data_IF_219952021689
#
_entry.id   IF_219952021689
#
_cell.length_a   1.000
_cell.length_b   1.000
_cell.length_c   1.000
_cell.angle_alpha   90.00
_cell.angle_beta   90.00
_cell.angle_gamma   90.00
#
_symmetry.space_group_name_H-M   'P 1'
#
loop_
_entity.id
_entity.type
_entity.pdbx_description
1 polymer ?
#
# COMPACT_ATOMS: atom_id res chain seq x y z
N UNK A 1 -1.38 29.75 28.63
CA UNK A 1 -2.14 29.09 27.31
C UNK A 1 -0.92 27.50 26.82
N UNK A 2 -1.97 26.25 27.12
CA UNK A 2 -1.05 24.94 26.48
C UNK A 2 -1.23 25.09 25.07
N UNK A 3 -0.22 25.21 24.37
CA UNK A 3 0.11 24.94 23.21
C UNK A 3 0.80 23.27 23.31
N UNK A 4 -0.42 22.48 22.61
CA UNK A 4 -0.16 21.22 22.02
C UNK A 4 1.06 21.07 21.38
N UNK A 5 1.96 20.28 21.36
CA UNK A 5 3.35 20.11 20.82
C UNK A 5 2.77 19.27 19.63
N UNK A 6 3.40 19.55 18.15
CA UNK A 6 2.58 19.06 17.20
C UNK A 6 3.76 17.34 17.22
N UNK A 7 2.96 16.49 17.32
CA UNK A 7 3.14 14.96 16.42
C UNK A 7 4.67 15.18 15.72
N UNK A 8 5.58 14.38 15.92
CA UNK A 8 6.27 14.54 14.92
C UNK A 8 6.19 13.19 13.79
N UNK A 9 6.88 13.58 12.75
CA UNK A 9 6.79 12.93 11.50
C UNK A 9 7.54 11.79 11.57
N UNK A 10 6.83 10.75 11.22
CA UNK A 10 7.41 9.16 11.12
C UNK A 10 7.30 8.79 9.46
N UNK A 11 8.06 8.54 8.52
CA UNK A 11 8.07 8.00 7.60
C UNK A 11 8.63 6.70 7.35
N UNK A 12 7.40 5.93 6.56
CA UNK A 12 7.71 4.24 6.61
C UNK A 12 7.42 3.84 5.25
N UNK A 13 8.62 3.20 5.11
CA UNK A 13 8.80 2.21 3.80
C UNK A 13 8.28 1.14 3.36
N UNK A 14 7.30 1.05 2.64
CA UNK A 14 6.87 -0.66 2.66
C UNK A 14 7.67 -1.05 1.50
N UNK A 15 8.29 -1.87 1.55
CA UNK A 15 8.85 -2.72 0.55
C UNK A 15 8.12 -3.34 -0.24
N UNK A 16 8.78 -3.62 -1.53
CA UNK A 16 7.67 -4.95 -2.28
C UNK A 16 7.29 -6.22 -2.36
N UNK A 17 8.26 -6.52 -0.43
CA UNK A 17 7.84 -7.63 -0.03
C UNK A 17 6.73 -7.33 1.32
N UNK A 18 6.24 -6.42 1.44
CA UNK A 18 5.21 -6.08 2.42
C UNK A 18 3.62 -6.46 1.40
N UNK A 19 3.47 -6.65 0.47
CA UNK A 19 2.49 -6.84 -0.22
C UNK A 19 2.43 -8.07 -0.91
N UNK A 20 3.57 -8.48 -1.30
CA UNK A 20 3.61 -9.99 -2.27
C UNK A 20 4.57 -10.49 -1.56
N UNK A 21 4.66 -11.65 -1.05
CA UNK A 21 6.07 -12.73 -0.49
C UNK A 21 6.28 -13.00 -1.23
N UNK A 22 7.79 -14.05 -1.54
CA UNK A 22 8.20 -14.87 -2.07
C UNK A 22 7.75 -16.30 -2.35
N UNK A 23 7.38 -16.70 -3.30
CA UNK A 23 6.27 -17.47 -3.59
C UNK A 23 4.65 -17.42 -3.54
N UNK A 24 4.73 -16.25 -3.36
CA UNK A 24 2.97 -16.29 -3.45
C UNK A 24 2.48 -15.56 -5.26
N UNK A 25 1.74 -15.80 -5.24
CA UNK A 25 1.13 -15.75 -6.93
C UNK A 25 1.06 -13.79 -7.02
N UNK A 26 0.29 -13.32 -5.93
CA UNK A 26 0.58 -11.66 -5.79
C UNK A 26 -1.68 -11.49 -5.89
N UNK A 27 -2.55 -12.45 -5.39
CA UNK A 27 -3.84 -12.38 -5.67
C UNK A 27 -3.99 -11.21 -4.67
N UNK A 28 -5.23 -10.05 -5.30
CA UNK A 28 -5.66 -9.50 -4.12
C UNK A 28 -5.69 -9.71 -2.43
N UNK A 29 -6.33 -10.81 -2.27
CA UNK A 29 -6.24 -11.76 -1.00
C UNK A 29 -5.66 -11.86 -0.65
N UNK A 30 -4.52 -12.29 -0.88
CA UNK A 30 -2.93 -12.19 -0.30
C UNK A 30 -2.10 -11.26 -0.03
N UNK A 31 -2.43 -9.68 -0.88
CA UNK A 31 -2.02 -8.70 -0.70
C UNK A 31 -2.20 -8.16 0.50
N UNK A 32 -3.71 -8.25 0.65
CA UNK A 32 -4.56 -7.50 1.64
C UNK A 32 -4.33 -8.11 3.25
N UNK A 33 -4.05 -9.98 3.02
CA UNK A 33 -3.74 -10.03 4.35
C UNK A 33 -2.37 -9.71 4.36
N UNK A 34 -1.51 -9.47 3.35
CA UNK A 34 0.11 -9.40 4.03
C UNK A 34 -0.20 -7.93 4.83
N UNK A 35 -0.50 -7.15 4.05
CA UNK A 35 -0.88 -5.69 4.62
C UNK A 35 -1.56 -5.57 5.96
N UNK A 36 -1.95 -6.52 6.72
CA UNK A 36 -2.38 -6.48 8.26
C UNK A 36 -2.16 -6.51 9.34
N UNK A 37 -0.75 -7.15 9.26
CA UNK A 37 0.51 -6.85 9.89
C UNK A 37 1.16 -5.35 10.10
N UNK A 38 1.72 -5.05 9.04
CA UNK A 38 2.35 -3.98 8.94
C UNK A 38 1.22 -2.31 9.33
N UNK A 39 0.09 -2.47 8.96
CA UNK A 39 -0.67 -1.11 8.84
C UNK A 39 -0.96 -1.94 10.20
N UNK A 40 -1.53 -2.53 10.72
CA UNK A 40 -1.69 -2.76 12.34
C UNK A 40 -1.07 -1.54 13.19
N UNK A 41 0.55 -1.96 13.12
CA UNK A 41 1.64 -1.72 13.41
C UNK A 41 1.60 0.39 13.34
N UNK A 42 1.42 0.24 12.22
CA UNK A 42 1.65 1.77 11.53
C UNK A 42 -0.11 2.41 12.52
N UNK A 43 -0.84 1.94 12.27
CA UNK A 43 -2.45 2.62 12.83
C UNK A 43 -1.85 2.77 14.13
N UNK A 44 -1.45 2.00 15.14
CA UNK A 44 -0.77 2.20 16.40
C UNK A 44 0.32 3.31 16.90
N UNK A 45 0.84 3.18 15.72
CA UNK A 45 2.23 4.17 15.84
C UNK A 45 1.57 5.39 15.56
N UNK A 46 0.21 5.58 14.55
CA UNK A 46 -0.42 7.30 14.39
C UNK A 46 -1.24 8.11 15.98
N UNK A 47 -1.00 7.05 16.78
CA UNK A 47 -1.28 7.84 17.83
C UNK A 47 -0.22 8.29 18.24
N UNK A 48 0.81 8.87 18.53
CA UNK A 48 2.31 9.24 18.97
C UNK A 48 2.91 10.38 17.54
N UNK A 49 2.78 9.94 16.67
CA UNK A 49 2.75 9.98 15.53
C UNK A 49 2.49 10.81 13.77
N UNK A 50 2.67 11.93 13.60
CA UNK A 50 2.22 11.61 12.32
C UNK A 50 2.93 11.27 10.98
N UNK A 51 2.13 10.24 10.56
CA UNK A 51 2.17 9.24 9.09
C UNK A 51 2.57 9.42 7.98
N UNK A 52 3.49 9.14 7.39
CA UNK A 52 3.93 9.33 5.61
C UNK A 52 4.06 7.74 5.77
N UNK A 53 3.53 7.36 4.59
CA UNK A 53 3.63 5.62 3.92
C UNK A 53 4.43 6.01 2.47
N UNK A 54 5.43 5.46 2.16
CA UNK A 54 5.90 5.45 0.80
C UNK A 54 5.71 4.02 0.87
N UNK A 55 5.85 2.99 -0.89
CA UNK A 55 5.78 2.17 -1.15
C UNK A 55 5.97 2.07 -2.36
N UNK A 56 6.70 0.82 -3.06
CA UNK A 56 7.16 0.37 -3.86
C UNK A 56 6.11 -0.23 -4.99
N UNK A 57 6.41 -0.96 -5.86
CA UNK A 57 5.18 -1.28 -6.79
C UNK A 57 5.67 -2.26 -7.96
N UNK A 58 7.08 -2.53 -8.08
CA UNK A 58 7.68 -3.76 -8.89
C UNK A 58 7.20 -4.43 -9.15
N UNK A 59 6.54 -5.89 -8.43
CA UNK A 59 5.49 -6.90 -7.88
C UNK A 59 4.87 -6.56 -9.46
N UNK A 60 3.97 -5.62 -8.83
CA UNK A 60 2.66 -5.59 -9.27
C UNK A 60 2.81 -4.84 -10.88
N UNK A 61 3.44 -4.19 -11.21
CA UNK A 61 3.57 -3.20 -12.64
C UNK A 61 4.06 -4.90 -13.43
N UNK A 62 5.08 -5.30 -12.74
CA UNK A 62 5.67 -6.68 -13.44
C UNK A 62 3.76 -7.83 -13.73
N UNK A 63 3.36 -8.02 -12.78
CA UNK A 63 1.99 -8.42 -13.35
C UNK A 63 1.14 -8.18 -14.43
N UNK A 64 1.26 -7.07 -14.10
CA UNK A 64 0.36 -5.51 -15.36
C UNK A 64 1.10 -6.14 -16.90
N UNK A 65 2.41 -5.90 -16.47
CA UNK A 65 3.47 -5.95 -18.24
C UNK A 65 3.01 -7.26 -18.38
N UNK A 66 3.10 -8.21 -18.05
CA UNK A 66 2.74 -9.75 -18.14
C UNK A 66 1.04 -9.64 -18.89
N UNK A 67 0.24 -8.98 -18.07
CA UNK A 67 -1.28 -8.91 -18.71
C UNK A 67 -1.71 -8.30 -19.74
N UNK A 68 -0.50 -7.04 -20.16
CA UNK A 68 -1.11 -6.70 -21.64
C UNK A 68 0.00 -7.39 -22.53
N UNK A 69 0.74 -8.29 -22.57
CA UNK A 69 1.32 -9.29 -23.44
C UNK A 69 0.79 -10.30 -23.73
N UNK A 70 -0.12 -10.54 -22.73
CA UNK A 70 -0.86 -11.77 -23.38
C UNK A 70 -2.43 -11.44 -24.27
N UNK A 71 -2.67 -9.96 -24.44
CA UNK A 71 -4.46 -9.82 -24.84
C UNK A 71 -3.84 -8.74 -26.10
N UNK A 72 -4.04 -8.61 -26.81
CA UNK A 72 -4.07 -8.45 -28.27
C UNK A 72 -5.61 -7.32 -28.34
N UNK A 73 -6.83 -7.56 -28.38
CA UNK A 73 -7.63 -7.28 -27.75
C UNK A 73 -7.71 -5.32 -28.21
N UNK A 74 -7.23 -5.46 -27.23
CA UNK A 74 -7.22 -3.99 -26.54
C UNK A 74 -5.76 -2.96 -26.54
N UNK A 75 -5.49 -1.97 -26.93
CA UNK A 75 -4.34 -1.07 -26.99
C UNK A 75 -2.88 -1.42 -25.72
N UNK A 76 -1.77 -1.73 -25.72
CA UNK A 76 -1.29 -1.54 -24.20
C UNK A 76 -1.12 -0.83 -24.02
N UNK A 77 -0.65 -0.37 -22.92
CA UNK A 77 -0.19 0.60 -22.07
C UNK A 77 0.87 0.92 -22.16
N UNK A 78 1.29 1.79 -22.21
CA UNK A 78 3.16 2.12 -21.76
C UNK A 78 3.41 2.17 -20.50
N UNK A 79 4.60 1.48 -20.40
CA UNK A 79 5.13 1.67 -18.37
C UNK A 79 4.63 2.59 -17.53
N UNK A 80 4.63 3.59 -18.00
CA UNK A 80 4.42 4.88 -17.12
C UNK A 80 3.34 4.59 -16.73
N UNK A 81 2.39 4.00 -17.44
CA UNK A 81 0.83 4.34 -16.75
C UNK A 81 0.61 3.13 -15.83
N UNK A 82 1.14 2.25 -16.72
CA UNK A 82 1.04 0.52 -15.58
C UNK A 82 1.54 1.20 -14.08
N UNK A 83 2.74 1.40 -13.91
CA UNK A 83 3.22 1.85 -12.87
C UNK A 83 2.33 3.51 -12.36
N UNK A 84 1.76 4.43 -12.98
CA UNK A 84 0.42 4.91 -12.35
C UNK A 84 -0.57 4.30 -11.73
N UNK A 85 -1.30 3.19 -12.64
CA UNK A 85 -2.14 2.01 -12.34
C UNK A 85 -2.14 1.50 -10.74
N UNK A 86 -0.53 1.10 -10.81
CA UNK A 86 -0.17 0.15 -9.44
C UNK A 86 -0.57 1.23 -8.22
N UNK A 87 0.25 2.67 -8.72
CA UNK A 87 -0.01 3.60 -7.67
C UNK A 87 -1.32 3.34 -6.92
N UNK A 88 -1.87 3.60 -7.70
CA UNK A 88 -3.65 3.44 -7.38
C UNK A 88 -3.96 2.72 -6.81
N UNK A 89 -3.81 1.63 -7.28
CA UNK A 89 -4.11 0.21 -6.27
C UNK A 89 -3.81 -0.14 -5.64
N UNK A 90 -2.27 0.15 -4.73
CA UNK A 90 -1.40 -0.54 -3.79
C UNK A 90 -1.98 0.76 -2.55
N UNK A 91 -1.97 2.18 -3.24
CA UNK A 91 -2.38 3.01 -2.42
C UNK A 91 -3.88 2.93 -1.63
N UNK A 92 -4.79 2.28 -2.53
CA UNK A 92 -6.45 2.18 -2.29
C UNK A 92 -6.00 0.82 -0.98
N UNK A 93 -5.21 0.10 -1.66
CA UNK A 93 -5.09 -1.26 -0.42
C UNK A 93 -5.03 -0.99 0.92
N UNK A 94 -3.14 0.22 1.10
CA UNK A 94 -3.24 0.69 1.95
C UNK A 94 -3.82 1.58 2.85
N UNK A 95 -4.42 2.00 2.07
CA UNK A 95 -5.87 3.19 2.72
C UNK A 95 -7.25 2.43 3.35
N UNK A 96 -7.77 1.08 2.64
CA UNK A 96 -8.46 0.64 2.84
C UNK A 96 -8.28 -0.39 4.11
N UNK A 97 -7.21 -0.81 4.11
CA UNK A 97 -6.69 -1.41 5.35
C UNK A 97 -6.16 -0.55 6.64
N UNK A 98 -5.97 0.57 6.55
CA UNK A 98 -5.11 1.58 7.74
C UNK A 98 -6.52 2.29 8.13
N UNK A 99 -7.66 2.42 6.97
CA UNK A 99 -8.75 2.68 8.00
C UNK A 99 -9.63 2.01 8.54
N UNK A 100 -9.77 0.48 8.22
CA UNK A 100 -10.07 -0.17 8.69
C UNK A 100 -9.33 -0.59 10.15
N UNK A 101 -8.43 -0.28 10.21
CA UNK A 101 -7.30 -0.76 11.49
C UNK A 101 -7.51 0.65 12.77
N UNK A 102 -7.53 1.37 11.86
CA UNK A 102 -8.05 2.78 12.94
C UNK A 102 -9.26 3.16 13.61
N UNK A 103 -10.31 2.32 12.66
CA UNK A 103 -11.73 2.10 13.58
C UNK A 103 -11.46 1.12 14.65
N UNK A 104 -11.15 -0.43 14.35
CA UNK A 104 -10.99 -1.17 15.42
C UNK A 104 -10.33 -0.46 16.56
N UNK A 105 -9.85 0.52 16.56
CA UNK A 105 -8.30 0.71 17.68
C UNK A 105 -9.27 2.03 18.30
N UNK A 106 -10.70 2.86 17.83
CA UNK A 106 -10.88 3.57 17.74
C UNK A 106 -10.28 5.12 17.77
N UNK A 107 -9.43 5.72 16.62
CA UNK A 107 -8.61 6.22 16.40
C UNK A 107 -8.94 7.04 14.70
N UNK A 108 -9.33 8.03 15.12
CA UNK A 108 -9.78 9.32 14.46
C UNK A 108 -8.92 9.48 13.26
#
# INVERSE_FOLDING_TARGET
>A
MNVKARKEILLIALGGNALIRKGQAGTVSEQFENLKVPIGQIARLSRDYRIIITHGNGPQVGNLLLQQECCDAVPALPLEILVAQTQGEIGYMIESTLDSELMELGID
#
